data_IF_855531640281
#
_entry.id   IF_855531640281
#
_cell.length_a   1.000
_cell.length_b   1.000
_cell.length_c   1.000
_cell.angle_alpha   90.00
_cell.angle_beta   90.00
_cell.angle_gamma   90.00
#
_symmetry.space_group_name_H-M   'P 1'
#
loop_
_entity.id
_entity.type
_entity.pdbx_description
1 polymer ?
#
# COMPACT_ATOMS: atom_id res chain seq x y z
N UNK A 1 22.51 3.95 14.16
CA UNK A 1 21.63 3.21 13.09
C UNK A 1 20.82 3.84 12.33
N UNK A 2 21.62 3.98 11.19
CA UNK A 2 20.80 4.29 9.51
C UNK A 2 19.40 3.06 9.34
N UNK A 3 18.12 3.29 9.22
CA UNK A 3 17.52 1.80 9.09
C UNK A 3 17.30 2.05 7.56
N UNK A 4 18.18 1.62 6.75
CA UNK A 4 17.53 1.41 5.31
C UNK A 4 16.24 0.98 4.96
N UNK A 5 15.34 1.51 4.31
CA UNK A 5 14.14 1.28 4.37
C UNK A 5 14.16 0.36 3.13
N UNK A 6 13.44 -0.66 3.28
CA UNK A 6 12.99 -1.65 2.48
C UNK A 6 12.53 -1.59 0.89
N UNK A 7 11.82 -0.44 0.94
CA UNK A 7 11.50 0.52 -0.17
C UNK A 7 11.25 1.92 -0.35
N UNK A 8 11.79 2.32 -1.28
CA UNK A 8 11.95 4.04 -1.20
C UNK A 8 10.16 4.48 -1.29
N UNK A 9 10.04 5.61 -1.47
CA UNK A 9 8.57 6.34 -1.46
C UNK A 9 8.71 5.99 -3.01
N UNK A 10 9.24 6.45 -3.83
CA UNK A 10 8.79 6.08 -5.60
C UNK A 10 8.76 4.64 -5.71
N UNK A 11 9.28 3.73 -5.47
CA UNK A 11 8.91 2.26 -5.14
C UNK A 11 7.56 1.92 -4.92
N UNK A 12 7.34 2.28 -3.58
CA UNK A 12 6.02 2.50 -3.44
C UNK A 12 4.98 2.90 -4.28
N UNK A 13 4.83 4.18 -5.19
CA UNK A 13 4.21 4.74 -5.58
C UNK A 13 3.67 3.92 -6.92
N UNK A 14 4.81 3.50 -7.45
CA UNK A 14 5.23 2.60 -8.50
C UNK A 14 3.98 1.84 -8.29
N UNK A 15 4.25 0.62 -7.26
CA UNK A 15 3.60 -0.48 -6.51
C UNK A 15 2.35 0.02 -6.62
N UNK A 16 2.01 0.80 -5.61
CA UNK A 16 0.32 1.50 -5.73
C UNK A 16 -0.35 1.52 -6.67
N UNK A 17 0.59 2.26 -8.17
CA UNK A 17 0.02 2.59 -9.34
C UNK A 17 -0.39 1.14 -10.00
N UNK A 18 0.45 0.38 -9.43
CA UNK A 18 0.01 -0.92 -10.59
C UNK A 18 -1.10 -2.09 -9.92
N UNK A 19 -1.27 -2.37 -8.33
CA UNK A 19 -1.99 -2.27 -7.64
C UNK A 19 -3.56 -2.06 -7.60
N UNK A 20 -3.69 -0.51 -7.94
CA UNK A 20 -4.74 -0.19 -8.22
C UNK A 20 -5.27 -0.47 -9.66
N UNK A 21 -4.26 -0.63 -10.74
CA UNK A 21 -4.68 -0.84 -11.85
C UNK A 21 -5.36 -1.84 -11.91
N UNK A 22 -4.70 -3.10 -11.59
CA UNK A 22 -5.26 -4.31 -11.59
C UNK A 22 -6.27 -4.84 -10.80
N UNK A 23 -6.54 -4.07 -9.68
CA UNK A 23 -7.36 -4.08 -8.90
C UNK A 23 -8.85 -3.45 -9.82
N UNK A 24 -8.88 -2.66 -10.39
CA UNK A 24 -9.62 -2.20 -11.65
C UNK A 24 -10.43 -2.82 -12.42
N UNK A 25 -9.17 -3.59 -13.04
CA UNK A 25 -8.65 -4.62 -14.48
C UNK A 25 -9.98 -5.77 -14.42
N UNK A 26 -9.68 -6.16 -12.36
CA UNK A 26 -9.86 -7.79 -11.91
C UNK A 26 -11.23 -6.74 -11.50
N UNK A 27 -11.76 -5.90 -10.82
CA UNK A 27 -13.20 -5.56 -10.70
C UNK A 27 -13.65 -5.75 -12.13
N UNK A 28 -13.51 -5.14 -13.52
CA UNK A 28 -13.97 -5.20 -14.86
C UNK A 28 -13.99 -6.88 -15.27
N UNK A 29 -13.62 -7.77 -14.51
CA UNK A 29 -13.86 -9.25 -15.18
C UNK A 29 -12.63 -9.78 -15.56
N UNK A 30 -11.59 -8.82 -15.75
CA UNK A 30 -10.41 -9.22 -16.21
C UNK A 30 -9.62 -9.88 -15.30
N UNK A 31 -8.81 -10.92 -16.17
CA UNK A 31 -7.56 -11.69 -15.46
C UNK A 31 -6.71 -11.06 -16.00
N UNK A 32 -4.95 -10.46 -14.56
CA UNK A 32 -4.19 -9.74 -14.65
C UNK A 32 -3.47 -10.61 -13.89
N UNK A 33 -2.09 -10.90 -14.87
CA UNK A 33 -0.72 -11.20 -14.47
C UNK A 33 -0.14 -9.95 -13.54
N UNK A 34 0.44 -9.78 -12.42
CA UNK A 34 0.88 -8.82 -11.50
C UNK A 34 2.14 -9.92 -10.94
N UNK A 35 3.09 -8.96 -11.70
CA UNK A 35 4.19 -9.37 -10.68
C UNK A 35 4.69 -8.51 -9.23
N UNK A 36 4.95 -9.90 -8.22
CA UNK A 36 4.75 -9.58 -6.92
C UNK A 36 6.20 -9.61 -6.34
N UNK A 37 7.44 -9.02 -6.24
CA UNK A 37 8.66 -9.56 -5.51
C UNK A 37 9.31 -10.60 -6.24
N UNK A 38 9.19 -10.34 -8.11
CA UNK A 38 9.69 -11.51 -9.00
C UNK A 38 8.97 -12.58 -9.31
N UNK A 39 8.01 -12.58 -8.93
CA UNK A 39 6.95 -13.33 -9.47
C UNK A 39 5.76 -12.86 -9.96
N UNK A 40 5.65 -13.81 -11.30
CA UNK A 40 4.25 -13.26 -11.57
C UNK A 40 3.12 -13.87 -11.65
N UNK A 41 1.81 -13.78 -10.48
CA UNK A 41 1.20 -14.59 -9.95
C UNK A 41 -0.07 -13.75 -10.64
N UNK A 42 -1.50 -14.73 -11.42
CA UNK A 42 -2.68 -14.15 -11.69
C UNK A 42 -3.25 -13.98 -10.98
N UNK A 43 -4.11 -13.36 -11.34
CA UNK A 43 -5.37 -12.20 -10.72
C UNK A 43 -6.33 -12.17 -10.46
N UNK A 44 -7.47 -12.11 -10.21
CA UNK A 44 -8.85 -12.64 -10.70
C UNK A 44 -9.57 -11.97 -9.99
N UNK A 45 -10.60 -11.86 -10.01
CA UNK A 45 -11.94 -11.28 -9.23
C UNK A 45 -12.10 -11.81 -7.51
N UNK A 46 -11.84 -13.37 -7.45
CA UNK A 46 -11.46 -13.62 -6.65
C UNK A 46 -10.39 -13.03 -5.41
N UNK A 47 -9.41 -12.39 -5.81
CA UNK A 47 -8.02 -11.58 -4.91
C UNK A 47 -8.58 -10.63 -4.52
N UNK A 48 -9.58 -9.71 -5.22
CA UNK A 48 -9.73 -8.56 -4.83
C UNK A 48 -9.71 -8.18 -3.75
N UNK A 49 -10.12 -8.97 -2.08
CA UNK A 49 -10.09 -8.53 -0.57
C UNK A 49 -8.71 -8.54 -0.08
N UNK A 50 -8.04 -9.36 -1.18
CA UNK A 50 -6.42 -9.41 -1.15
C UNK A 50 -5.66 -8.17 -1.64
N UNK A 51 -5.77 -7.98 -3.06
CA UNK A 51 -5.26 -6.30 -3.57
C UNK A 51 -5.75 -5.46 -2.53
N UNK A 52 -7.04 -5.39 -1.66
CA UNK A 52 -7.06 -4.19 -1.21
C UNK A 52 -5.90 -3.94 -0.13
N UNK A 53 -6.41 -5.38 0.62
CA UNK A 53 -5.40 -5.29 2.08
C UNK A 53 -3.58 -5.35 1.68
N UNK A 54 -3.39 -5.41 0.19
CA UNK A 54 -1.84 -5.18 -0.42
C UNK A 54 -1.49 -3.57 -0.49
N UNK A 55 -3.17 -2.81 -1.02
CA UNK A 55 -2.86 -1.69 -1.10
C UNK A 55 -3.05 -0.64 0.29
N UNK A 56 -3.39 -0.94 1.46
CA UNK A 56 -3.71 -0.68 2.56
C UNK A 56 -2.33 -0.28 2.86
N UNK A 57 -1.63 -1.74 3.05
CA UNK A 57 -0.03 -1.96 3.34
C UNK A 57 0.58 -0.86 2.93
N UNK A 58 0.76 -1.31 1.13
CA UNK A 58 1.86 0.10 0.68
C UNK A 58 1.41 1.58 1.16
N UNK A 59 -0.09 1.94 1.14
CA UNK A 59 -0.49 2.93 1.59
C UNK A 59 0.33 3.37 3.36
N UNK A 60 0.05 2.30 4.35
CA UNK A 60 0.79 2.46 5.72
C UNK A 60 2.05 2.99 5.42
N UNK A 61 2.11 1.76 4.92
CA UNK A 61 4.19 1.74 4.78
C UNK A 61 4.71 3.60 4.09
N UNK A 62 3.82 3.76 2.89
CA UNK A 62 4.15 5.53 2.28
C UNK A 62 4.36 6.63 3.52
N UNK A 63 3.28 5.86 4.64
CA UNK A 63 2.79 7.55 5.35
C UNK A 63 3.82 6.84 6.25
N UNK A 64 4.28 5.74 6.65
CA UNK A 64 5.36 5.78 7.64
C UNK A 64 6.33 6.32 7.28
N UNK A 65 7.05 5.99 6.40
CA UNK A 65 7.99 6.74 5.69
C UNK A 65 7.82 8.38 5.55
N UNK A 66 6.63 9.01 5.12
CA UNK A 66 6.55 10.20 5.37
C UNK A 66 6.40 11.08 7.16
N UNK A 67 6.01 10.29 7.45
CA UNK A 67 5.75 10.99 8.94
C UNK A 67 6.99 11.13 9.76
N UNK A 68 8.07 10.26 9.44
CA UNK A 68 9.48 10.32 10.45
C UNK A 68 9.11 9.49 11.55
N UNK A 69 10.01 8.52 12.13
CA UNK A 69 10.31 7.96 13.41
C UNK A 69 10.25 8.81 14.67
N UNK A 70 9.22 9.59 14.98
CA UNK A 70 9.28 9.90 16.40
C UNK A 70 7.55 10.26 16.86
N UNK A 71 7.47 10.64 18.42
CA UNK A 71 6.34 10.98 18.72
C UNK A 71 5.67 11.49 18.29
N UNK A 72 4.34 10.94 18.01
CA UNK A 72 3.10 12.03 17.43
C UNK A 72 2.66 12.87 18.51
N UNK A 73 2.40 14.02 18.85
CA UNK A 73 1.47 15.02 19.44
C UNK A 73 0.32 14.49 18.79
N UNK A 74 -0.74 14.04 19.85
CA UNK A 74 -2.20 13.79 18.85
C UNK A 74 -2.62 15.18 19.85
N UNK A 75 -2.66 16.27 19.14
CA UNK A 75 -3.64 16.80 19.99
C UNK A 75 -4.81 16.85 20.55
N UNK A 76 -5.31 16.63 22.06
CA UNK A 76 -5.83 15.95 22.52
C UNK A 76 -7.10 17.09 22.42
N UNK A 77 -8.32 17.09 22.25
CA UNK A 77 -9.24 18.00 22.03
C UNK A 77 -9.61 18.28 23.75
N UNK A 78 -9.58 19.15 24.59
CA UNK A 78 -9.74 18.92 25.82
C UNK A 78 -11.37 19.14 25.91
N UNK A 79 -12.07 18.24 27.20
CA UNK A 79 -13.32 18.09 26.85
C UNK A 79 -13.56 18.89 28.10
N UNK A 80 -14.62 20.61 27.51
CA UNK A 80 -15.02 21.66 28.24
C UNK A 80 -15.73 20.66 29.21
N UNK A 81 -15.19 21.16 30.41
CA UNK A 81 -15.96 21.06 31.94
C UNK A 81 -17.23 22.31 32.05
#
# INVERSE_FOLDING_TARGET
MAITPLFTSAELDTQIAAFKQAMLDVAGGKRVRLNTGGTDREVTSEDLPELRKQLEWLQAERVRLSVGHGPQFLPGRPRRS
#
